data_IF_014878151192
#
_entry.id   IF_014878151192
#
_cell.length_a   1.000
_cell.length_b   1.000
_cell.length_c   1.000
_cell.angle_alpha   90.00
_cell.angle_beta   90.00
_cell.angle_gamma   90.00
#
_symmetry.space_group_name_H-M   'P 1'
#
loop_
_entity.id
_entity.type
_entity.pdbx_description
1 polymer ?
#
# COMPACT_ATOMS: atom_id res chain seq x y z
N UNK A 1 -4.82 -25.45 -18.59
CA UNK A 1 -3.21 -26.04 -18.56
C UNK A 1 -2.88 -26.26 -17.22
N UNK A 2 -3.11 -24.64 -16.46
CA UNK A 2 -2.19 -24.10 -14.88
C UNK A 2 -3.10 -25.13 -14.12
N UNK A 3 -4.35 -25.50 -13.93
CA UNK A 3 -4.86 -26.09 -12.64
C UNK A 3 -4.62 -27.31 -12.71
N UNK A 4 -4.36 -28.32 -13.66
CA UNK A 4 -3.45 -29.76 -13.82
C UNK A 4 -2.11 -29.78 -13.43
N UNK A 5 -1.21 -28.41 -13.51
CA UNK A 5 0.29 -28.71 -13.45
C UNK A 5 0.17 -27.91 -11.61
N UNK A 6 -0.74 -27.34 -10.83
CA UNK A 6 -1.46 -26.64 -9.62
C UNK A 6 -1.28 -28.22 -9.03
N UNK A 7 -2.62 -28.87 -9.71
CA UNK A 7 -2.87 -29.83 -9.07
C UNK A 7 -1.74 -31.56 -8.58
N UNK A 8 -1.00 -31.45 -9.94
CA UNK A 8 -0.19 -32.03 -9.86
C UNK A 8 1.20 -32.09 -8.71
N UNK A 9 1.43 -30.46 -8.83
CA UNK A 9 2.18 -29.70 -7.17
C UNK A 9 2.18 -30.42 -6.10
N UNK A 10 0.92 -29.87 -5.84
CA UNK A 10 -0.31 -30.42 -4.73
C UNK A 10 -0.12 -31.48 -4.17
N UNK A 11 -0.60 -32.85 -5.17
CA UNK A 11 -0.69 -34.05 -5.14
C UNK A 11 1.28 -34.26 -4.60
N UNK A 12 2.18 -34.02 -4.92
CA UNK A 12 3.87 -34.02 -5.34
C UNK A 12 3.97 -33.97 -3.93
N UNK A 13 4.11 -33.01 -3.08
CA UNK A 13 4.03 -31.80 -1.81
C UNK A 13 3.65 -32.97 -1.14
N UNK A 14 2.12 -33.50 -0.96
CA UNK A 14 1.37 -33.86 0.13
C UNK A 14 2.14 -35.32 0.24
N UNK A 15 2.67 -36.06 -0.67
CA UNK A 15 3.30 -37.11 -1.04
C UNK A 15 4.79 -37.53 -0.42
N UNK A 16 5.75 -36.51 -0.49
CA UNK A 16 7.04 -36.46 0.19
C UNK A 16 6.86 -35.80 1.46
N UNK A 17 5.86 -35.52 2.41
CA UNK A 17 5.55 -35.43 3.69
C UNK A 17 5.41 -36.54 4.62
N UNK A 18 5.25 -37.50 4.30
CA UNK A 18 4.73 -38.73 4.49
C UNK A 18 5.96 -40.09 5.30
N UNK A 19 7.42 -39.62 4.55
CA UNK A 19 7.76 -40.83 4.48
C UNK A 19 9.04 -40.53 5.50
N UNK A 20 9.31 -39.35 6.09
CA UNK A 20 10.39 -39.23 7.04
C UNK A 20 9.95 -37.99 8.81
N UNK A 21 9.85 -38.65 9.08
CA UNK A 21 9.57 -38.01 10.66
C UNK A 21 10.45 -37.50 11.27
N UNK A 22 12.04 -37.24 11.09
CA UNK A 22 12.94 -36.92 11.64
C UNK A 22 13.45 -35.56 10.09
N UNK A 23 13.03 -34.25 11.51
CA UNK A 23 14.21 -32.61 11.15
C UNK A 23 13.52 -32.06 9.91
N UNK A 24 12.52 -31.41 10.07
CA UNK A 24 12.58 -29.50 10.10
C UNK A 24 11.83 -29.21 11.19
N UNK A 25 12.12 -28.39 11.83
CA UNK A 25 11.57 -27.56 12.84
C UNK A 25 11.38 -26.06 12.00
N UNK A 26 10.19 -25.24 12.64
CA UNK A 26 9.88 -24.07 13.12
C UNK A 26 9.87 -22.76 11.50
N UNK A 27 10.29 -23.80 9.80
CA UNK A 27 10.01 -22.66 8.41
C UNK A 27 8.71 -23.28 8.28
N UNK A 28 8.00 -24.67 8.47
CA UNK A 28 7.14 -25.19 7.63
C UNK A 28 5.94 -25.52 8.15
N UNK A 29 5.42 -24.84 9.56
CA UNK A 29 4.41 -24.72 10.09
C UNK A 29 3.50 -23.32 9.76
N UNK A 30 4.44 -22.36 8.86
CA UNK A 30 3.91 -21.11 9.13
C UNK A 30 3.04 -21.72 7.42
N UNK A 31 3.91 -22.02 6.72
CA UNK A 31 3.20 -22.42 5.27
C UNK A 31 1.98 -23.73 5.40
N UNK A 32 2.25 -24.20 6.75
CA UNK A 32 0.79 -25.10 6.74
C UNK A 32 -0.32 -24.08 7.21
N UNK A 33 0.17 -23.17 7.76
CA UNK A 33 -1.35 -21.96 8.61
C UNK A 33 -1.37 -21.15 7.27
N UNK A 34 -0.95 -20.67 6.12
CA UNK A 34 -1.14 -19.87 4.93
C UNK A 34 -2.08 -20.90 3.76
N UNK A 35 -1.56 -22.52 4.24
CA UNK A 35 -2.01 -23.27 2.99
C UNK A 35 -3.83 -23.22 3.19
N UNK A 36 -3.98 -23.36 4.90
CA UNK A 36 -5.28 -23.54 5.65
C UNK A 36 -6.05 -22.74 5.79
N UNK A 37 -5.31 -21.36 5.48
CA UNK A 37 -6.80 -20.09 5.10
C UNK A 37 -6.56 -19.98 3.62
N UNK A 38 -5.64 -20.51 2.61
CA UNK A 38 -6.10 -20.38 1.18
C UNK A 38 -7.45 -21.66 0.84
N UNK A 39 -7.50 -23.21 2.38
CA UNK A 39 -8.46 -23.46 1.66
C UNK A 39 -9.67 -23.16 2.72
N UNK A 40 -9.80 -22.17 2.91
CA UNK A 40 -10.95 -21.44 3.52
C UNK A 40 -11.39 -20.67 2.52
N UNK A 41 -10.68 -19.90 1.64
CA UNK A 41 -10.97 -18.95 0.96
C UNK A 41 -11.07 -19.52 -0.69
N UNK A 42 -10.79 -20.70 -0.72
CA UNK A 42 -11.54 -21.51 -2.66
C UNK A 42 -12.19 -23.13 -1.95
N UNK A 43 -13.10 -22.59 -1.05
CA UNK A 43 -13.88 -23.73 -1.03
C UNK A 43 -13.48 -24.88 -1.48
N UNK A 44 -12.73 -25.62 -0.73
CA UNK A 44 -13.16 -27.35 -1.10
C UNK A 44 -14.33 -27.74 -0.52
N UNK A 45 -14.74 -28.21 -1.16
CA UNK A 45 -16.62 -29.17 -1.26
C UNK A 45 -16.68 -30.48 -0.48
N UNK A 46 -15.56 -30.31 0.72
CA UNK A 46 -14.81 -31.23 1.92
C UNK A 46 -15.16 -31.07 3.50
N UNK A 47 -16.50 -30.65 3.54
CA UNK A 47 -17.15 -30.84 4.44
C UNK A 47 -16.74 -30.20 6.15
N UNK A 48 -15.81 -29.61 5.79
CA UNK A 48 -14.74 -28.76 7.36
C UNK A 48 -16.05 -27.52 7.99
N UNK A 49 -16.75 -27.73 8.87
CA UNK A 49 -17.46 -26.91 9.27
C UNK A 49 -15.71 -25.75 9.85
N UNK A 50 -15.80 -24.32 9.27
CA UNK A 50 -15.37 -23.09 9.68
C UNK A 50 -15.72 -22.94 11.41
N UNK A 51 -14.35 -22.28 11.95
CA UNK A 51 -14.93 -22.00 13.56
C UNK A 51 -15.86 -20.78 13.33
N UNK A 52 -16.72 -20.54 14.43
CA UNK A 52 -17.10 -19.44 14.20
C UNK A 52 -16.70 -18.06 14.72
N UNK A 53 -15.10 -18.24 14.93
CA UNK A 53 -14.57 -17.12 15.17
C UNK A 53 -13.45 -16.13 14.16
N UNK A 54 -14.04 -16.95 12.80
CA UNK A 54 -13.26 -16.23 11.48
C UNK A 54 -14.02 -14.67 11.47
N UNK A 55 -13.26 -13.86 12.13
CA UNK A 55 -13.83 -12.43 12.07
C UNK A 55 -12.99 -11.53 10.57
N UNK A 56 -13.33 -12.33 9.52
CA UNK A 56 -13.37 -11.63 8.35
C UNK A 56 -14.69 -12.36 7.52
N UNK A 57 -15.42 -11.30 7.17
CA UNK A 57 -16.62 -11.76 6.06
C UNK A 57 -16.10 -10.94 5.11
N UNK A 58 -15.22 -11.17 3.92
CA UNK A 58 -15.18 -10.36 2.99
C UNK A 58 -15.92 -11.09 2.14
N UNK A 59 -17.67 -10.33 1.70
CA UNK A 59 -18.15 -10.87 0.16
C UNK A 59 -17.75 -10.74 -1.07
N UNK A 60 -17.03 -12.42 -1.10
CA UNK A 60 -16.32 -12.45 -2.00
C UNK A 60 -17.26 -13.59 -2.74
N UNK A 61 -18.29 -13.31 -3.10
CA UNK A 61 -19.30 -14.21 -3.42
C UNK A 61 -18.59 -14.52 -5.07
N UNK A 62 -17.80 -15.78 -5.04
CA UNK A 62 -17.18 -15.65 -6.39
C UNK A 62 -18.47 -16.37 -7.32
N UNK A 63 -18.19 -15.56 -8.47
CA UNK A 63 -19.08 -15.58 -9.71
C UNK A 63 -18.80 -16.53 -10.84
N UNK A 64 -19.34 -17.58 -11.46
CA UNK A 64 -18.87 -18.28 -12.56
C UNK A 64 -18.87 -17.11 -13.61
N UNK A 65 -20.36 -16.60 -14.04
CA UNK A 65 -20.33 -15.77 -14.80
C UNK A 65 -21.13 -14.13 -15.02
N UNK A 66 -21.35 -13.33 -15.74
CA UNK A 66 -21.91 -12.18 -15.24
C UNK A 66 -23.07 -11.79 -14.74
N UNK A 67 -23.79 -13.38 -15.98
CA UNK A 67 -25.18 -13.13 -15.47
C UNK A 67 -25.47 -13.78 -13.91
N UNK A 68 -24.80 -14.22 -13.06
CA UNK A 68 -24.68 -14.83 -12.25
C UNK A 68 -24.62 -13.76 -11.01
N UNK A 69 -24.50 -12.43 -11.00
CA UNK A 69 -23.90 -11.19 -10.21
C UNK A 69 -25.08 -11.12 -9.40
N UNK A 70 -25.04 -10.75 -8.41
CA UNK A 70 -26.24 -10.36 -7.52
C UNK A 70 -27.38 -8.84 -8.13
N UNK A 71 -28.13 -8.01 -8.09
CA UNK A 71 -28.47 -6.96 -8.60
C UNK A 71 -27.63 -5.88 -7.52
N UNK A 72 -26.99 -5.01 -8.93
CA UNK A 72 -25.84 -4.23 -8.37
C UNK A 72 -26.71 -2.69 -7.07
N UNK A 73 -27.72 -3.56 -6.54
CA UNK A 73 -28.74 -2.62 -5.44
C UNK A 73 -27.82 -2.63 -4.54
N UNK A 74 -27.03 -1.33 -4.03
CA UNK A 74 -26.11 -1.43 -3.22
C UNK A 74 -26.61 -1.82 -1.52
N UNK A 75 -26.24 -2.16 -0.59
CA UNK A 75 -25.72 -2.11 0.88
C UNK A 75 -24.31 -3.18 0.90
N UNK A 76 -23.32 -2.60 0.67
CA UNK A 76 -21.95 -2.82 2.08
C UNK A 76 -22.40 -2.72 3.26
N UNK A 77 -22.07 -3.04 4.07
CA UNK A 77 -22.03 -2.21 5.45
C UNK A 77 -20.65 -1.10 5.33
N UNK A 78 -21.08 -0.08 5.55
CA UNK A 78 -19.96 1.27 5.31
C UNK A 78 -20.29 1.95 4.27
N UNK A 79 -20.84 2.04 3.03
CA UNK A 79 -20.39 2.58 1.24
C UNK A 79 -19.13 2.24 1.08
N UNK A 80 -18.70 0.61 1.10
CA UNK A 80 -17.35 0.61 0.01
C UNK A 80 -18.32 -0.26 -0.94
N UNK A 81 -17.75 0.21 -2.09
CA UNK A 81 -17.75 -0.48 -3.35
C UNK A 81 -17.53 -1.77 -2.94
N UNK A 82 -18.89 -2.74 -3.08
CA UNK A 82 -18.60 -4.28 -3.65
C UNK A 82 -18.05 -4.70 -4.71
N UNK A 83 -17.22 -5.67 -4.38
CA UNK A 83 -16.36 -6.13 -5.52
C UNK A 83 -16.28 -8.14 -5.45
N UNK A 84 -16.91 -8.26 -6.85
CA UNK A 84 -17.18 -9.80 -6.82
C UNK A 84 -15.96 -10.48 -7.93
N UNK A 85 -15.14 -10.86 -7.39
CA UNK A 85 -14.01 -11.49 -8.59
C UNK A 85 -14.58 -12.72 -8.92
N UNK A 86 -14.36 -13.27 -10.76
CA UNK A 86 -14.85 -14.49 -11.28
C UNK A 86 -13.73 -14.79 -11.89
N UNK A 87 -13.60 -15.90 -12.47
CA UNK A 87 -12.93 -17.04 -13.37
C UNK A 87 -12.28 -15.90 -14.56
N UNK A 88 -12.88 -14.91 -14.73
CA UNK A 88 -12.70 -13.74 -16.42
C UNK A 88 -12.43 -12.77 -15.99
N UNK A 89 -12.41 -11.74 -14.59
CA UNK A 89 -12.89 -10.65 -14.13
C UNK A 89 -13.10 -10.09 -13.07
N UNK A 90 -12.93 -9.09 -12.32
CA UNK A 90 -13.51 -8.33 -11.16
C UNK A 90 -14.43 -7.87 -11.78
N UNK A 91 -15.32 -7.57 -10.73
CA UNK A 91 -16.58 -6.91 -10.97
C UNK A 91 -16.59 -5.73 -9.87
N UNK A 92 -17.00 -4.50 -10.00
CA UNK A 92 -16.97 -3.51 -9.15
C UNK A 92 -18.85 -2.77 -9.48
N UNK A 93 -20.09 -2.32 -8.72
CA UNK A 93 -20.86 -1.75 -8.83
C UNK A 93 -20.65 -0.58 -8.44
N UNK A 94 -20.92 0.55 -9.50
CA UNK A 94 -21.37 1.54 -9.80
C UNK A 94 -22.56 2.08 -10.18
N UNK A 95 -23.55 3.33 -10.50
CA UNK A 95 -24.01 3.44 -10.52
C UNK A 95 -25.39 2.82 -10.75
N UNK A 96 -25.78 1.80 -10.08
CA UNK A 96 -26.40 0.57 -10.06
C UNK A 96 -26.43 -0.68 -11.11
N UNK A 97 -24.86 -0.38 -11.97
CA UNK A 97 -24.50 -1.55 -12.59
C UNK A 97 -23.75 -1.71 -12.64
N UNK A 98 -22.99 -3.21 -12.71
CA UNK A 98 -21.99 -3.81 -12.41
C UNK A 98 -21.08 -3.59 -14.19
N UNK A 99 -19.77 -3.46 -12.92
CA UNK A 99 -18.58 -3.17 -14.49
C UNK A 99 -17.64 -4.35 -14.22
N UNK A 100 -17.15 -4.44 -15.56
CA UNK A 100 -16.06 -5.49 -15.46
C UNK A 100 -14.86 -4.56 -15.41
N UNK A 101 -13.81 -5.01 -14.46
CA UNK A 101 -12.50 -4.42 -14.67
C UNK A 101 -11.72 -4.86 -16.01
N UNK A 102 -12.51 -5.95 -16.40
CA UNK A 102 -11.51 -6.02 -18.02
C UNK A 102 -12.61 -5.48 -19.16
N UNK A 103 -13.60 -5.26 -18.84
CA UNK A 103 -13.65 -4.48 -20.44
C UNK A 103 -13.82 -2.64 -19.56
N UNK A 104 -12.97 -2.54 -18.94
CA UNK A 104 -12.23 -1.39 -19.00
C UNK A 104 -10.73 -1.32 -20.11
N UNK A 105 -11.56 -1.36 -21.27
CA UNK A 105 -10.60 -1.90 -21.99
C UNK A 105 -9.94 0.07 -22.07
N UNK A 106 -8.60 -0.18 -21.48
CA UNK A 106 -7.47 1.12 -21.09
C UNK A 106 -7.50 1.71 -22.53
N UNK A 107 -8.09 2.58 -23.18
CA UNK A 107 -7.82 3.13 -24.40
C UNK A 107 -7.29 4.06 -23.86
N UNK A 108 -5.76 4.00 -23.62
CA UNK A 108 -4.67 5.01 -23.35
C UNK A 108 -4.36 5.84 -22.22
N UNK A 109 -3.49 5.28 -21.64
CA UNK A 109 -3.18 6.55 -20.45
C UNK A 109 -2.62 7.99 -21.29
N UNK A 110 -3.83 8.77 -20.28
CA UNK A 110 -4.34 9.96 -20.31
C UNK A 110 -2.68 10.80 -20.37
N UNK A 111 -2.40 11.59 -21.05
CA UNK A 111 -0.66 12.42 -21.25
C UNK A 111 -0.51 12.81 -19.73
N UNK A 112 0.61 12.71 -19.38
CA UNK A 112 1.02 13.27 -18.22
C UNK A 112 0.73 14.42 -18.15
N UNK A 113 -0.08 15.28 -17.39
CA UNK A 113 -0.10 16.96 -17.51
C UNK A 113 0.99 17.66 -16.51
N UNK A 114 1.70 18.36 -16.75
CA UNK A 114 2.58 19.07 -15.83
C UNK A 114 1.70 19.73 -14.43
N UNK A 115 2.05 18.94 -13.60
CA UNK A 115 1.67 19.39 -12.16
C UNK A 115 2.22 20.96 -12.25
N UNK A 116 1.49 21.87 -11.09
CA UNK A 116 2.25 22.89 -10.82
C UNK A 116 1.96 23.00 -9.17
N UNK A 117 2.87 23.04 -8.42
CA UNK A 117 3.28 23.16 -7.13
C UNK A 117 2.89 24.14 -6.71
N UNK A 118 2.02 24.07 -5.46
CA UNK A 118 2.32 25.55 -4.49
C UNK A 118 3.09 25.44 -3.71
N UNK A 119 3.50 25.91 -2.50
CA UNK A 119 4.78 26.56 -1.57
C UNK A 119 4.44 26.34 -0.42
N UNK A 120 4.72 25.91 0.62
CA UNK A 120 4.42 25.92 2.22
C UNK A 120 5.37 26.23 2.68
N UNK A 121 5.97 27.57 3.99
CA UNK A 121 7.42 27.64 4.39
C UNK A 121 6.88 27.13 5.95
N UNK A 122 6.85 26.15 6.06
CA UNK A 122 6.66 25.70 7.57
C UNK A 122 7.22 26.98 8.59
N UNK A 123 6.72 27.44 9.46
CA UNK A 123 7.36 28.45 10.32
C UNK A 123 8.24 28.33 11.33
N UNK A 124 8.04 27.03 12.10
CA UNK A 124 8.90 26.43 13.34
C UNK A 124 10.09 26.30 12.93
N UNK A 125 10.28 25.84 11.50
CA UNK A 125 12.07 26.23 10.54
C UNK A 125 12.55 26.52 9.48
N UNK A 126 11.46 27.10 9.01
CA UNK A 126 12.08 27.94 7.83
C UNK A 126 12.09 26.81 6.49
N UNK A 127 11.51 25.45 6.56
CA UNK A 127 11.38 24.52 5.45
C UNK A 127 10.61 24.65 4.14
N UNK A 128 10.80 24.72 3.77
CA UNK A 128 9.94 25.24 2.32
C UNK A 128 9.66 23.88 1.57
N UNK A 129 8.15 23.54 1.30
CA UNK A 129 7.66 22.53 0.98
C UNK A 129 6.91 22.24 -0.18
N UNK A 130 6.41 21.42 -1.31
CA UNK A 130 6.19 21.91 -2.48
C UNK A 130 4.54 21.05 -2.05
N UNK A 131 3.52 21.61 -2.38
CA UNK A 131 2.20 21.29 -2.41
C UNK A 131 1.75 20.62 -3.12
N UNK A 132 0.38 19.54 -3.79
CA UNK A 132 0.16 19.01 -4.85
C UNK A 132 -1.55 18.86 -4.39
N UNK A 133 -2.35 19.14 -4.93
CA UNK A 133 -3.38 18.39 -5.11
C UNK A 133 -3.75 17.16 -5.60
N UNK A 134 -4.57 16.39 -4.89
CA UNK A 134 -5.17 15.40 -5.33
C UNK A 134 -6.09 14.86 -5.27
N UNK A 135 -7.08 15.06 -6.02
CA UNK A 135 -8.33 15.47 -6.24
C UNK A 135 -9.50 16.61 -5.21
N UNK A 136 -9.51 16.16 -4.35
CA UNK A 136 -10.15 17.22 -3.18
C UNK A 136 -8.96 17.98 -2.53
N UNK A 137 -8.19 17.13 -2.01
CA UNK A 137 -7.14 16.92 -0.96
C UNK A 137 -5.49 17.83 -1.11
N UNK A 138 -5.35 18.39 -0.46
CA UNK A 138 -4.19 19.18 -0.63
C UNK A 138 -2.82 18.32 0.33
N UNK A 139 -1.61 17.87 -0.45
CA UNK A 139 -0.58 16.76 0.07
C UNK A 139 0.64 17.52 -0.08
N UNK A 140 1.54 17.64 0.87
CA UNK A 140 2.84 17.69 0.82
C UNK A 140 3.62 16.73 -0.22
N UNK A 141 4.17 17.12 -0.99
CA UNK A 141 4.96 16.71 -2.02
C UNK A 141 6.57 15.56 -1.77
N UNK A 142 7.08 16.27 -0.57
CA UNK A 142 7.92 15.86 0.05
C UNK A 142 7.59 15.07 1.71
N UNK A 143 8.80 14.17 2.29
CA UNK A 143 8.51 13.70 3.25
C UNK A 143 8.65 15.20 4.36
N UNK A 144 8.42 14.93 5.37
CA UNK A 144 8.25 15.92 6.31
C UNK A 144 10.06 15.89 6.85
N UNK A 145 10.61 17.15 7.06
CA UNK A 145 11.55 17.32 7.61
C UNK A 145 11.87 17.76 9.00
N UNK A 146 10.47 18.22 9.69
CA UNK A 146 10.75 18.94 11.31
C UNK A 146 10.97 18.62 12.29
N UNK A 147 12.15 18.77 12.94
CA UNK A 147 12.88 17.76 14.17
C UNK A 147 11.68 18.01 15.14
N UNK A 148 11.36 17.08 15.53
CA UNK A 148 11.03 16.60 16.74
C UNK A 148 12.20 15.72 17.99
N UNK A 149 11.13 15.37 19.01
CA UNK A 149 12.61 15.13 20.59
C UNK A 149 13.07 13.62 19.76
N UNK A 150 12.17 12.74 18.89
CA UNK A 150 11.83 11.43 18.96
C UNK A 150 12.82 11.03 17.12
N UNK A 151 11.79 12.20 16.74
CA UNK A 151 12.51 12.03 15.21
C UNK A 151 13.82 11.69 14.97
N UNK A 152 14.25 10.85 13.70
CA UNK A 152 15.91 10.64 13.50
C UNK A 152 16.13 11.43 11.95
N UNK A 153 17.21 11.92 11.57
CA UNK A 153 17.54 11.78 9.79
C UNK A 153 18.79 10.82 10.00
N UNK A 154 18.95 10.87 8.50
CA UNK A 154 19.59 10.33 7.85
C UNK A 154 20.86 11.33 8.04
N UNK A 155 22.62 10.57 7.51
CA UNK A 155 22.99 11.68 7.29
C UNK A 155 23.39 12.42 5.61
N UNK A 156 24.16 13.75 5.64
CA UNK A 156 24.15 13.82 4.24
C UNK A 156 23.31 14.13 3.78
N UNK A 157 23.52 13.94 2.20
CA UNK A 157 22.66 14.33 0.84
C UNK A 157 21.10 13.36 0.99
N UNK A 158 21.02 12.49 1.89
CA UNK A 158 19.32 11.66 1.68
C UNK A 158 18.53 12.38 2.66
N UNK A 159 19.32 12.99 2.92
CA UNK A 159 18.37 13.69 4.14
C UNK A 159 17.36 14.50 3.05
N UNK A 160 17.87 15.43 2.17
CA UNK A 160 17.36 16.49 0.96
C UNK A 160 16.21 15.11 0.50
N UNK A 161 16.28 14.06 0.43
CA UNK A 161 15.66 13.74 -0.52
C UNK A 161 14.41 12.31 0.10
N UNK A 162 15.05 12.37 1.81
CA UNK A 162 13.63 11.15 2.53
C UNK A 162 13.53 11.89 3.37
N UNK A 163 13.75 13.41 4.10
CA UNK A 163 13.12 13.90 5.12
C UNK A 163 13.84 13.39 6.66
N UNK A 164 12.80 13.47 7.16
CA UNK A 164 13.07 12.61 8.88
C UNK A 164 12.13 11.53 8.78
N UNK A 165 12.35 10.93 10.00
CA UNK A 165 11.94 9.36 10.36
C UNK A 165 11.09 9.92 11.62
N UNK A 166 9.99 9.15 11.95
CA UNK A 166 9.51 9.61 13.12
C UNK A 166 8.69 7.80 13.72
N UNK A 167 8.65 8.21 15.18
CA UNK A 167 7.37 7.20 15.56
C UNK A 167 6.15 7.35 15.57
N UNK A 168 5.08 6.48 15.26
CA UNK A 168 3.93 6.47 15.22
C UNK A 168 3.39 7.97 16.11
N UNK A 169 3.74 7.55 17.31
CA UNK A 169 3.45 8.39 18.95
C UNK A 169 4.41 10.31 17.99
N UNK A 170 5.17 10.49 17.73
CA UNK A 170 5.78 11.66 17.50
C UNK A 170 5.37 12.10 16.06
N UNK A 171 4.74 11.40 15.26
CA UNK A 171 4.41 11.86 13.90
C UNK A 171 3.19 12.47 14.24
N UNK A 172 2.04 12.13 15.47
CA UNK A 172 1.17 12.35 15.97
C UNK A 172 0.53 14.61 16.15
N UNK A 173 2.21 14.78 16.31
CA UNK A 173 2.43 15.84 16.37
C UNK A 173 3.59 17.24 15.29
N UNK A 174 3.50 15.70 14.54
CA UNK A 174 4.96 16.65 13.57
C UNK A 174 4.37 17.35 12.30
N UNK A 175 3.15 17.56 11.77
CA UNK A 175 2.98 18.26 10.82
C UNK A 175 2.49 19.46 11.60
N UNK A 176 3.15 21.12 10.47
CA UNK A 176 2.83 22.35 11.22
C UNK A 176 0.78 22.51 11.26
N UNK A 177 0.88 24.06 11.90
CA UNK A 177 -0.44 23.87 12.16
C UNK A 177 -1.47 24.05 10.66
N UNK A 178 -2.58 23.94 10.36
CA UNK A 178 -3.36 23.71 9.38
C UNK A 178 -3.00 22.65 8.74
N UNK A 179 -2.17 21.86 9.40
CA UNK A 179 -1.67 20.54 8.12
C UNK A 179 -1.51 19.12 9.99
N UNK A 180 -2.55 18.06 9.04
CA UNK A 180 -2.44 16.72 10.37
C UNK A 180 -1.51 15.53 9.46
N UNK A 181 -1.49 14.86 9.77
CA UNK A 181 -0.76 13.44 9.67
C UNK A 181 -2.17 12.73 9.03
N UNK A 182 -1.95 12.16 7.58
CA UNK A 182 -3.16 11.58 7.13
C UNK A 182 -4.11 10.66 7.70
N UNK A 183 -5.47 10.35 8.28
CA UNK A 183 -6.10 9.25 8.63
C UNK A 183 -6.20 8.22 7.02
N UNK A 184 -6.69 6.87 7.34
CA UNK A 184 -6.52 5.93 6.58
C UNK A 184 -7.95 6.34 5.40
N UNK A 185 -8.81 7.00 6.01
CA UNK A 185 -10.03 7.46 5.26
C UNK A 185 -9.28 8.29 3.59
N UNK A 186 -8.61 9.46 4.46
CA UNK A 186 -7.99 10.01 3.74
C UNK A 186 -6.96 9.52 2.70
N UNK A 187 -6.10 8.30 3.15
CA UNK A 187 -5.37 7.70 2.02
C UNK A 187 -6.09 6.83 1.59
N UNK A 188 -7.75 6.45 1.87
CA UNK A 188 -8.44 5.87 0.55
C UNK A 188 -9.39 6.74 -0.50
N UNK A 189 -9.30 8.07 -0.11
CA UNK A 189 -10.14 8.72 -1.26
C UNK A 189 -8.80 9.70 -1.73
N UNK A 190 -7.63 9.41 -1.59
CA UNK A 190 -6.63 9.73 -2.85
C UNK A 190 -6.45 8.64 -3.79
N UNK A 191 -6.30 7.16 -3.53
CA UNK A 191 -6.57 5.86 -3.87
C UNK A 191 -7.87 6.17 -4.63
N UNK A 192 -8.69 6.15 -4.30
CA UNK A 192 -9.93 6.29 -5.12
C UNK A 192 -10.02 7.06 -6.28
N UNK A 193 -9.88 8.57 -5.61
CA UNK A 193 -9.13 9.47 -6.93
C UNK A 193 -8.62 9.29 -7.99
N UNK A 194 -7.52 8.35 -7.62
CA UNK A 194 -6.00 8.49 -8.40
C UNK A 194 -6.08 6.91 -9.46
N UNK A 195 -7.23 5.95 -8.81
CA UNK A 195 -7.60 5.01 -9.44
C UNK A 195 -8.60 5.41 -10.71
N UNK A 196 -9.51 6.02 -10.41
CA UNK A 196 -10.72 7.06 -11.11
C UNK A 196 -9.97 7.87 -12.92
N UNK A 197 -8.91 8.37 -12.11
CA UNK A 197 -7.86 9.33 -12.99
C UNK A 197 -7.40 9.42 -13.71
N UNK A 198 -6.50 8.02 -13.29
CA UNK A 198 -5.16 7.49 -13.56
C UNK A 198 -5.21 6.55 -15.46
N UNK A 199 -6.31 6.84 -15.80
CA UNK A 199 -6.78 5.67 -17.22
C UNK A 199 -5.99 4.33 -17.04
N UNK A 200 -6.24 3.31 -16.23
CA UNK A 200 -5.57 2.08 -16.30
C UNK A 200 -3.52 2.25 -15.75
N UNK A 201 -3.49 3.36 -14.94
CA UNK A 201 -1.97 3.05 -14.03
C UNK A 201 -2.73 2.58 -12.93
N UNK A 202 -1.73 1.70 -12.20
CA UNK A 202 -1.97 1.52 -10.72
C UNK A 202 -1.06 2.80 -9.56
N UNK A 203 -2.30 2.80 -8.74
CA UNK A 203 -2.10 3.79 -7.78
C UNK A 203 -0.65 4.10 -7.20
N UNK A 204 0.02 3.15 -7.02
CA UNK A 204 1.59 3.07 -6.26
C UNK A 204 2.33 3.72 -7.53
N UNK A 205 2.57 3.22 -9.03
CA UNK A 205 3.06 3.95 -10.00
C UNK A 205 2.68 5.33 -10.34
N UNK A 206 1.40 5.14 -9.90
CA UNK A 206 1.31 6.95 -10.60
C UNK A 206 1.60 7.94 -9.20
N UNK A 207 1.87 7.38 -8.46
CA UNK A 207 2.40 8.55 -6.61
C UNK A 207 3.96 8.22 -6.76
N UNK A 208 4.51 7.18 -7.14
CA UNK A 208 5.81 7.13 -7.28
C UNK A 208 6.91 8.15 -7.63
N UNK A 209 8.48 8.88 -7.32
CA UNK A 209 8.79 9.72 -8.09
C UNK A 209 9.91 8.54 -9.32
N UNK A 210 9.36 9.36 -10.59
CA UNK A 210 9.89 8.99 -12.29
C UNK A 210 11.41 8.53 -12.13
N UNK A 211 12.38 8.56 -10.91
CA UNK A 211 13.21 8.37 -11.51
C UNK A 211 14.30 7.27 -10.04
N UNK A 212 13.83 7.68 -9.01
CA UNK A 212 14.46 7.14 -7.96
C UNK A 212 14.10 5.81 -7.34
N UNK A 213 13.27 4.96 -8.21
CA UNK A 213 12.93 4.11 -7.69
C UNK A 213 13.47 2.86 -8.52
N UNK A 214 14.48 3.26 -9.78
CA UNK A 214 15.02 2.26 -10.62
C UNK A 214 16.62 2.68 -10.30
N UNK A 215 17.01 3.43 -9.30
CA UNK A 215 18.16 3.92 -9.39
C UNK A 215 18.34 3.61 -7.43
N UNK A 216 18.93 2.89 -7.02
CA UNK A 216 19.25 2.99 -6.04
C UNK A 216 20.71 3.34 -5.45
N UNK A 217 20.43 4.45 -4.40
CA UNK A 217 20.60 5.05 -3.18
C UNK A 217 21.40 4.50 -2.33
N UNK A 218 23.00 4.28 -2.75
CA UNK A 218 23.60 3.87 -1.62
C UNK A 218 24.72 4.86 -0.89
N UNK A 219 24.38 4.97 0.64
CA UNK A 219 25.11 5.72 1.81
C UNK A 219 26.40 6.21 1.48
N UNK A 220 27.33 5.02 0.47
CA UNK A 220 28.49 4.49 0.50
C UNK A 220 29.43 5.02 -0.56
N UNK A 221 28.48 4.68 -1.90
CA UNK A 221 29.41 4.38 -2.99
C UNK A 221 29.04 5.22 -4.22
N UNK A 222 28.83 6.27 -4.22
CA UNK A 222 28.32 6.87 -5.67
C UNK A 222 28.12 6.34 -6.72
N UNK A 223 26.55 5.20 -6.41
CA UNK A 223 25.89 5.08 -7.80
C UNK A 223 26.49 3.82 -8.48
N UNK A 224 25.67 2.42 -7.97
CA UNK A 224 25.33 1.36 -8.25
C UNK A 224 24.40 0.70 -8.80
N UNK A 225 23.74 0.23 -9.96
CA UNK A 225 22.79 -0.72 -10.81
C UNK A 225 21.82 -0.84 -9.95
N UNK A 226 20.76 0.17 -10.02
CA UNK A 226 19.56 -0.30 -10.00
C UNK A 226 18.92 -1.76 -10.90
N UNK A 227 17.85 -1.90 -9.87
CA UNK A 227 16.87 -3.40 -10.82
C UNK A 227 16.57 -3.11 -11.68
N UNK A 228 17.01 -3.44 -12.67
CA UNK A 228 16.53 -3.23 -13.96
C UNK A 228 14.99 -3.75 -14.19
N UNK A 229 13.94 -4.76 -13.32
CA UNK A 229 12.80 -4.61 -13.36
C UNK A 229 12.06 -3.90 -12.09
N UNK A 230 12.72 -2.66 -11.36
CA UNK A 230 11.84 -2.14 -10.78
C UNK A 230 10.96 -0.83 -11.49
N UNK A 231 9.70 -1.13 -10.92
CA UNK A 231 8.58 -0.36 -11.70
C UNK A 231 8.79 1.09 -11.40
N UNK A 232 9.37 1.72 -12.31
CA UNK A 232 9.30 3.62 -12.58
C UNK A 232 8.05 4.18 -12.33
N UNK A 233 8.23 4.92 -11.28
CA UNK A 233 6.59 5.52 -11.10
C UNK A 233 6.60 6.60 -12.50
N UNK A 234 5.39 6.99 -12.27
CA UNK A 234 5.13 8.07 -13.28
C UNK A 234 5.11 9.88 -12.40
N UNK A 235 4.80 9.56 -11.80
CA UNK A 235 4.41 10.99 -10.54
C UNK A 235 3.38 12.24 -11.17
N UNK A 236 2.50 11.24 -11.76
CA UNK A 236 1.27 11.61 -12.34
C UNK A 236 0.83 13.06 -11.72
N UNK A 237 0.88 13.07 -10.71
CA UNK A 237 -0.16 13.93 -9.22
C UNK A 237 0.80 14.13 -8.55
N UNK A 238 2.15 14.47 -9.14
CA UNK A 238 3.62 15.26 -7.96
C UNK A 238 4.06 15.01 -6.71
N UNK A 239 2.96 13.44 -6.66
CA UNK A 239 2.97 13.03 -4.89
C UNK A 239 4.63 13.05 -4.56
N UNK A 240 5.47 12.56 -5.44
CA UNK A 240 6.62 12.02 -5.44
C UNK A 240 6.88 11.38 -4.36
N UNK A 241 6.62 10.27 -4.41
CA UNK A 241 6.92 8.84 -3.20
C UNK A 241 8.65 8.52 -3.75
N UNK A 242 9.18 8.97 -2.69
CA UNK A 242 10.56 8.17 -2.70
C UNK A 242 10.43 7.27 -2.17
N UNK A 243 11.51 5.86 -2.18
CA UNK A 243 11.58 4.81 -1.91
C UNK A 243 12.57 4.87 -0.42
N UNK A 244 12.06 5.69 0.50
CA UNK A 244 12.81 5.86 1.47
C UNK A 244 13.45 4.73 2.92
N UNK A 245 12.77 3.66 2.91
CA UNK A 245 12.79 2.65 3.56
C UNK A 245 12.22 2.99 4.77
N UNK A 246 12.79 2.48 5.87
CA UNK A 246 12.63 2.57 7.47
C UNK A 246 13.46 2.43 8.67
N UNK A 247 13.64 2.79 9.67
CA UNK A 247 13.68 1.94 10.61
C UNK A 247 13.26 1.37 11.11
N UNK A 248 13.34 0.23 12.04
CA UNK A 248 13.16 -1.14 12.72
C UNK A 248 12.88 -0.67 14.08
N UNK A 249 12.42 -1.02 15.27
CA UNK A 249 12.14 -1.19 16.31
C UNK A 249 13.84 -1.52 16.79
N UNK A 250 14.39 -0.84 17.59
CA UNK A 250 16.34 -1.14 18.33
C UNK A 250 16.76 -1.30 16.86
N UNK A 251 16.66 -0.63 16.07
CA UNK A 251 17.67 -0.70 14.60
C UNK A 251 17.96 0.62 14.83
N UNK A 252 19.09 0.85 14.54
CA UNK A 252 19.92 2.31 13.80
C UNK A 252 20.49 2.16 12.37
N UNK A 253 20.01 0.87 11.83
CA UNK A 253 19.83 0.82 10.85
C UNK A 253 18.93 1.32 9.74
N UNK A 254 19.38 1.32 8.40
CA UNK A 254 18.01 2.03 7.48
C UNK A 254 17.79 0.37 6.77
N UNK A 255 16.61 0.19 6.97
CA UNK A 255 15.90 -0.89 6.24
C UNK A 255 15.24 -0.60 5.00
N UNK A 256 15.49 -1.65 3.40
CA UNK A 256 14.89 -1.42 2.74
C UNK A 256 14.88 -0.08 2.18
N UNK A 257 16.27 0.88 2.00
CA UNK A 257 16.13 2.17 1.43
C UNK A 257 16.42 2.01 -0.35
N UNK A 258 15.57 2.54 -0.67
CA UNK A 258 15.47 2.47 -2.07
C UNK A 258 14.77 1.34 -2.63
N UNK A 259 14.11 0.70 -1.42
CA UNK A 259 13.32 -0.66 -1.83
C UNK A 259 11.51 -0.61 -1.53
N UNK A 260 11.41 0.52 -0.95
CA UNK A 260 10.18 0.58 0.04
C UNK A 260 10.12 1.68 0.63
N UNK A 261 8.39 2.58 0.73
CA UNK A 261 8.60 3.47 1.15
C UNK A 261 7.41 3.19 2.05
N UNK A 262 6.88 3.71 3.35
CA UNK A 262 6.35 3.70 4.17
C UNK A 262 5.52 5.67 4.75
N UNK A 263 4.55 5.49 4.71
CA UNK A 263 3.51 6.65 5.67
C UNK A 263 2.69 6.38 6.67
N UNK A 264 3.12 7.38 7.79
CA UNK A 264 1.91 6.84 9.13
C UNK A 264 0.71 7.32 8.54
N UNK A 265 -0.49 6.36 9.17
CA UNK A 265 -1.56 7.05 8.71
C UNK A 265 -2.00 7.34 10.88
N UNK A 266 -3.02 8.11 10.79
CA UNK A 266 -3.58 8.59 12.02
C UNK A 266 -5.34 7.70 12.42
N UNK A 267 -5.33 6.50 12.40
CA UNK A 267 -6.51 6.04 12.55
C UNK A 267 -6.50 5.63 14.21
N UNK A 268 -8.44 5.78 14.69
CA UNK A 268 -8.78 5.57 15.66
C UNK A 268 -9.48 4.51 15.52
N UNK A 269 -9.50 3.16 15.81
CA UNK A 269 -10.25 2.29 15.68
C UNK A 269 -10.98 1.25 16.96
N UNK A 270 -11.93 2.12 16.84
CA UNK A 270 -12.89 1.75 17.71
C UNK A 270 -12.72 2.04 19.33
N UNK A 271 -12.00 2.95 19.22
CA UNK A 271 -11.29 3.97 20.93
C UNK A 271 -10.17 3.55 20.73
N UNK A 272 -9.20 2.27 19.82
CA UNK A 272 -8.04 2.20 20.16
C UNK A 272 -6.71 2.64 19.42
N UNK A 273 -6.19 3.41 19.51
CA UNK A 273 -4.81 3.99 18.52
C UNK A 273 -4.52 2.73 18.16
N UNK A 274 -4.65 2.98 16.63
CA UNK A 274 -3.62 1.68 15.98
C UNK A 274 -2.67 2.51 15.03
N UNK A 275 -1.60 1.98 14.99
CA UNK A 275 -0.52 2.33 14.25
C UNK A 275 -0.61 1.56 12.66
N UNK A 276 -0.97 2.11 11.76
CA UNK A 276 -1.04 2.33 10.45
C UNK A 276 -0.25 2.70 9.74
N UNK A 277 0.10 1.59 8.52
CA UNK A 277 1.18 2.74 7.75
C UNK A 277 0.39 1.81 6.36
N UNK A 278 0.99 3.16 4.98
CA UNK A 278 0.55 2.59 3.73
C UNK A 278 2.18 2.69 2.95
N UNK A 279 1.91 1.37 2.40
CA UNK A 279 2.97 1.35 2.10
C UNK A 279 3.15 1.17 0.45
N UNK A 280 4.43 1.27 -0.08
CA UNK A 280 5.01 1.35 -1.59
C UNK A 280 6.11 0.59 -1.36
N UNK A 281 6.16 -0.84 -2.30
CA UNK A 281 7.47 -1.12 -2.05
C UNK A 281 7.45 -1.34 -3.93
N UNK A 282 9.09 -1.78 -4.46
CA UNK A 282 9.56 -2.36 -5.82
C UNK A 282 9.23 -2.97 -6.73
N UNK A 283 8.78 -3.79 -6.10
CA UNK A 283 8.08 -5.39 -7.12
C UNK A 283 6.82 -4.97 -7.92
N UNK A 284 6.17 -4.33 -6.52
CA UNK A 284 4.78 -4.15 -6.80
C UNK A 284 4.55 -2.11 -7.27
N UNK A 285 3.23 -2.18 -8.41
CA UNK A 285 2.89 -0.59 -8.07
C UNK A 285 1.25 -0.78 -7.65
N UNK A 286 1.32 -1.51 -6.49
CA UNK A 286 0.30 -0.87 -5.80
C UNK A 286 0.85 -0.29 -4.59
N UNK A 287 0.13 0.57 -3.91
CA UNK A 287 -0.68 1.33 -3.01
C UNK A 287 -1.41 0.83 -1.60
N UNK A 288 -0.85 0.08 -0.58
CA UNK A 288 -1.93 -0.55 0.62
C UNK A 288 -1.46 -0.41 1.43
N UNK A 289 -2.54 -0.70 2.48
CA UNK A 289 -2.46 -0.65 4.05
C UNK A 289 -1.97 -1.97 4.30
N UNK A 290 -1.18 -1.20 5.60
CA UNK A 290 -0.53 -2.12 6.59
C UNK A 290 -0.96 -1.91 7.96
N UNK A 291 -2.34 -2.55 8.27
CA UNK A 291 -2.77 -2.59 9.70
C UNK A 291 -1.45 -3.07 10.98
N UNK A 292 -0.68 -3.76 10.08
CA UNK A 292 0.66 -4.94 11.20
C UNK A 292 1.77 -3.54 11.74
N UNK A 293 1.50 -2.51 11.51
CA UNK A 293 2.38 -1.66 11.53
C UNK A 293 3.14 -1.35 13.06
N UNK A 294 4.18 -1.72 13.18
CA UNK A 294 4.95 -1.61 15.00
C UNK A 294 5.24 0.26 15.32
N UNK A 295 4.52 0.96 15.97
CA UNK A 295 4.27 2.10 16.65
C UNK A 295 5.47 2.30 16.73
N UNK A 296 6.67 1.65 17.31
CA UNK A 296 8.16 2.17 17.64
C UNK A 296 9.12 2.26 16.36
N UNK A 297 8.64 1.71 14.80
CA UNK A 297 9.34 1.68 13.90
C UNK A 297 9.11 3.49 13.54
N UNK A 298 10.23 3.71 12.80
CA UNK A 298 10.53 4.99 12.13
C UNK A 298 10.41 5.21 11.13
N UNK A 299 9.23 5.85 10.25
CA UNK A 299 9.11 5.79 8.63
C UNK A 299 8.72 7.18 8.60
N UNK A 300 8.43 7.47 7.53
CA UNK A 300 7.86 8.87 7.13
C UNK A 300 6.85 9.48 6.90
N UNK A 301 6.70 11.03 7.38
CA UNK A 301 5.36 11.27 7.81
C UNK A 301 4.94 12.26 6.26
N UNK A 302 3.82 12.30 5.92
CA UNK A 302 3.20 13.16 4.31
C UNK A 302 2.28 14.19 5.13
N UNK A 303 2.83 15.09 5.41
CA UNK A 303 1.49 16.03 5.67
C UNK A 303 -0.05 16.14 4.77
N UNK A 304 -1.01 15.93 5.09
CA UNK A 304 -2.11 16.88 4.71
C UNK A 304 -2.89 18.01 4.84
N UNK A 305 -3.67 18.87 4.58
CA UNK A 305 -4.46 19.95 4.93
C UNK A 305 -5.90 19.49 4.71
N UNK A 306 -6.84 19.34 6.12
CA UNK A 306 -8.31 19.62 6.00
C UNK A 306 -8.58 20.37 4.47
N UNK A 307 -9.77 19.86 4.05
CA UNK A 307 -11.03 20.78 3.39
C UNK A 307 -11.34 22.30 4.81
N UNK A 308 -11.24 23.02 3.31
CA UNK A 308 -11.90 24.20 4.29
C UNK A 308 -13.60 24.63 3.86
#
# INVERSE_FOLDING_TARGET
MIRNIIRKLMAFVTAFFWTDKSKVFSGVLACFWSVQHIACAYGTDDGLECDDDCLYDPVVDTVATLGDLPPCDYIGKDDVPTFVASENADYYCSEHQWLSSTEILCEEKPPIKPFEYEFFTDPRDGYVYRLTRIGSQTWFAENLRFKTEKSIAPDGELFNVVGRYYTWKDAQTACPEGFHIPTSEEWKEMWLFVTEDNGCENVGASLKTDSLWSEYLKPSTNIVQGNEDALVGTNRYGFKAVPAGSYLEKSDELYLLGQLTRFWSNDNYRGKIVAESWVMDFWGDNFFDDESANPNWRISVRCIKDFE
#
